data_IF_459542906840
#
_entry.id   IF_459542906840
#
_cell.length_a   1.000
_cell.length_b   1.000
_cell.length_c   1.000
_cell.angle_alpha   90.00
_cell.angle_beta   90.00
_cell.angle_gamma   90.00
#
_symmetry.space_group_name_H-M   'P 1'
#
loop_
_entity.id
_entity.type
_entity.pdbx_description
1 polymer ?
#
# COMPACT_ATOMS: atom_id res chain seq x y z
N UNK A 1 16.18 -6.15 -37.32
CA UNK A 1 15.31 -7.16 -37.57
C UNK A 1 14.94 -7.27 -36.04
N UNK A 2 15.68 -8.01 -35.09
CA UNK A 2 15.20 -8.30 -33.51
C UNK A 2 14.50 -6.61 -32.43
N UNK A 3 14.72 -5.61 -32.96
CA UNK A 3 14.06 -4.36 -32.78
C UNK A 3 12.50 -4.48 -33.22
N UNK A 4 12.40 -4.51 -34.29
CA UNK A 4 11.01 -4.70 -34.92
C UNK A 4 10.29 -5.76 -34.53
N UNK A 5 11.01 -6.85 -34.50
CA UNK A 5 9.95 -8.12 -33.77
C UNK A 5 9.41 -7.77 -32.48
N UNK A 6 10.64 -7.22 -31.78
CA UNK A 6 10.36 -7.19 -30.41
C UNK A 6 8.83 -5.50 -29.69
N UNK A 7 9.05 -4.84 -31.08
CA UNK A 7 7.95 -3.72 -31.14
C UNK A 7 6.47 -4.49 -31.37
N UNK A 8 6.31 -5.39 -31.82
CA UNK A 8 5.13 -6.11 -32.90
C UNK A 8 4.90 -7.11 -31.24
N UNK A 9 5.95 -8.03 -30.93
CA UNK A 9 5.34 -8.42 -29.64
C UNK A 9 4.39 -7.81 -28.25
N UNK A 10 5.23 -6.49 -28.26
CA UNK A 10 4.46 -5.44 -27.32
C UNK A 10 3.57 -5.08 -27.84
N UNK A 11 3.19 -4.82 -29.06
CA UNK A 11 2.28 -3.49 -29.38
C UNK A 11 0.70 -4.25 -28.74
N UNK A 12 0.43 -5.70 -28.74
CA UNK A 12 -0.39 -6.09 -28.05
C UNK A 12 -0.97 -6.09 -26.83
N UNK A 13 0.02 -5.77 -25.97
CA UNK A 13 0.37 -5.22 -24.64
C UNK A 13 -0.29 -3.71 -24.37
N UNK A 14 0.31 -3.18 -25.35
CA UNK A 14 0.00 -1.50 -25.23
C UNK A 14 -1.61 -0.98 -25.71
N UNK A 15 -1.71 -1.92 -26.75
CA UNK A 15 -3.47 -2.27 -26.81
C UNK A 15 -4.95 -2.38 -25.88
N UNK A 16 -4.17 -3.28 -24.81
CA UNK A 16 -4.70 -4.12 -24.28
C UNK A 16 -4.58 -2.83 -22.59
N UNK A 17 -3.70 -2.45 -22.65
CA UNK A 17 -3.20 -1.02 -21.14
C UNK A 17 -4.11 -0.25 -21.78
N UNK A 18 -4.50 0.67 -23.07
CA UNK A 18 -5.05 1.66 -23.78
C UNK A 18 -6.74 0.70 -23.52
N UNK A 19 -7.03 -0.16 -23.96
CA UNK A 19 -8.34 -0.18 -23.62
C UNK A 19 -8.80 -0.72 -22.17
N UNK A 20 -8.30 -1.16 -21.65
CA UNK A 20 -8.39 -1.03 -19.86
C UNK A 20 -9.04 0.88 -19.61
N UNK A 21 -8.17 1.57 -19.98
CA UNK A 21 -7.90 2.87 -19.57
C UNK A 21 -8.76 3.49 -20.11
N UNK A 22 -9.39 3.23 -21.15
CA UNK A 22 -10.70 3.66 -22.02
C UNK A 22 -11.74 3.30 -21.36
N UNK A 23 -11.73 2.03 -21.10
CA UNK A 23 -13.00 1.47 -20.16
C UNK A 23 -13.30 1.72 -19.30
N UNK A 24 -12.13 1.90 -18.31
CA UNK A 24 -12.27 2.27 -16.87
C UNK A 24 -12.77 3.68 -16.93
N UNK A 25 -12.13 4.44 -17.93
CA UNK A 25 -12.81 6.25 -17.69
C UNK A 25 -13.96 6.27 -18.74
N UNK A 26 -14.25 5.41 -19.30
CA UNK A 26 -15.74 5.46 -20.02
C UNK A 26 -17.05 5.13 -19.02
N UNK A 27 -16.87 3.98 -18.08
CA UNK A 27 -17.25 3.62 -16.89
C UNK A 27 -17.64 4.54 -16.02
N UNK A 28 -16.54 5.72 -15.68
CA UNK A 28 -16.48 6.65 -14.90
C UNK A 28 -17.39 8.01 -15.09
N UNK A 29 -17.21 8.25 -16.78
CA UNK A 29 -17.90 9.37 -17.34
C UNK A 29 -19.25 8.94 -17.72
N UNK A 30 -19.17 7.49 -17.75
CA UNK A 30 -21.08 6.90 -17.51
C UNK A 30 -21.56 7.21 -16.49
N UNK A 31 -21.22 7.05 -15.47
CA UNK A 31 -21.51 6.73 -13.90
C UNK A 31 -21.87 8.61 -13.62
N UNK A 32 -21.07 9.50 -14.65
CA UNK A 32 -21.15 10.77 -13.96
C UNK A 32 -22.39 11.46 -14.98
N UNK A 33 -22.10 10.92 -15.66
CA UNK A 33 -23.42 11.36 -16.92
C UNK A 33 -24.88 11.03 -16.49
N UNK A 34 -24.81 9.84 -15.81
CA UNK A 34 -26.25 9.07 -15.54
C UNK A 34 -26.41 9.07 -14.19
N UNK A 35 -25.48 10.01 -13.44
CA UNK A 35 -25.68 10.02 -12.10
C UNK A 35 -26.69 10.91 -11.92
N UNK A 36 -27.95 10.69 -10.84
CA UNK A 36 -28.77 11.98 -10.60
C UNK A 36 -27.98 13.48 -10.23
N UNK A 37 -28.49 14.91 -11.02
CA UNK A 37 -27.74 15.65 -9.54
C UNK A 37 -28.68 16.30 -9.31
N UNK A 38 -28.42 15.67 -8.00
CA UNK A 38 -28.78 16.14 -6.46
C UNK A 38 -27.92 17.13 -6.12
N UNK A 39 -28.81 18.24 -5.62
CA UNK A 39 -28.46 19.16 -4.90
C UNK A 39 -27.21 18.45 -3.72
N UNK A 40 -25.90 18.82 -3.53
CA UNK A 40 -24.36 18.70 -2.88
C UNK A 40 -24.83 19.01 -1.77
N UNK A 41 -25.93 18.25 -0.72
CA UNK A 41 -26.04 19.28 0.53
C UNK A 41 -24.89 19.45 1.73
N UNK A 42 -24.64 20.29 2.55
CA UNK A 42 -23.54 20.01 3.61
C UNK A 42 -23.18 18.74 3.74
N UNK A 43 -24.16 18.41 4.07
CA UNK A 43 -24.41 16.67 5.02
C UNK A 43 -23.83 15.51 4.08
N UNK A 44 -24.23 15.72 2.54
CA UNK A 44 -23.51 14.84 1.82
C UNK A 44 -22.11 14.85 1.44
N UNK A 45 -21.56 16.24 1.66
CA UNK A 45 -19.98 16.09 1.37
C UNK A 45 -19.17 16.40 2.70
N UNK A 46 -20.29 15.89 3.68
CA UNK A 46 -19.39 15.84 5.33
C UNK A 46 -18.91 14.67 5.56
N UNK A 47 -17.66 14.43 5.98
CA UNK A 47 -16.95 13.35 6.40
C UNK A 47 -17.56 12.02 7.04
N UNK A 48 -18.22 11.11 6.53
CA UNK A 48 -18.39 9.59 7.80
C UNK A 48 -18.23 9.39 8.77
N UNK A 49 -18.80 9.87 10.24
CA UNK A 49 -18.08 9.83 11.41
C UNK A 49 -19.80 9.18 12.40
N UNK A 50 -20.33 7.92 11.65
CA UNK A 50 -21.63 7.73 12.31
C UNK A 50 -22.86 8.64 12.79
N UNK A 51 -23.05 9.63 11.81
CA UNK A 51 -23.74 10.90 12.68
C UNK A 51 -23.35 11.89 13.72
N UNK A 52 -22.04 11.69 14.21
CA UNK A 52 -21.28 12.76 14.59
C UNK A 52 -20.53 13.70 13.71
N UNK A 53 -20.36 15.13 14.55
CA UNK A 53 -19.71 15.82 13.81
C UNK A 53 -18.07 15.62 13.84
N UNK A 54 -17.32 15.83 12.55
CA UNK A 54 -15.76 14.91 12.73
C UNK A 54 -14.88 16.11 13.61
N UNK A 55 -14.15 15.24 14.26
CA UNK A 55 -13.15 15.87 15.42
C UNK A 55 -11.86 16.10 15.33
N UNK A 56 -11.94 17.12 14.82
CA UNK A 56 -10.17 17.65 14.46
C UNK A 56 -9.77 17.10 13.52
N UNK A 57 -8.28 17.42 13.17
CA UNK A 57 -7.48 17.06 11.69
C UNK A 57 -7.56 15.85 11.87
N UNK A 58 -7.73 14.84 10.93
CA UNK A 58 -7.89 13.62 10.51
C UNK A 58 -6.34 13.05 9.92
N UNK A 59 -5.23 13.60 10.27
CA UNK A 59 -4.07 13.48 10.12
C UNK A 59 -3.50 13.24 11.27
N UNK A 60 -3.20 11.73 11.96
CA UNK A 60 -2.61 11.21 12.75
C UNK A 60 -1.17 10.74 12.30
N UNK A 61 0.03 11.17 12.78
CA UNK A 61 0.65 11.22 12.33
C UNK A 61 0.94 9.15 12.56
N UNK A 62 1.24 8.86 11.26
CA UNK A 62 1.26 7.74 10.73
C UNK A 62 2.59 6.78 11.83
N UNK A 63 2.69 5.91 12.45
CA UNK A 63 4.12 5.56 12.76
C UNK A 63 4.95 4.81 11.78
N UNK A 64 6.41 5.50 11.78
CA UNK A 64 7.40 5.26 10.81
C UNK A 64 7.22 3.24 11.18
N UNK A 65 6.70 2.51 11.73
CA UNK A 65 6.14 1.19 11.49
C UNK A 65 5.89 0.45 10.08
N UNK A 66 4.91 1.03 9.45
CA UNK A 66 5.01 1.30 7.44
C UNK A 66 6.28 0.74 7.09
N UNK A 67 7.42 1.91 7.23
CA UNK A 67 8.26 2.07 6.06
C UNK A 67 9.57 0.59 6.58
N UNK A 68 9.42 0.34 7.97
CA UNK A 68 9.97 -1.00 8.04
C UNK A 68 9.48 -2.01 7.29
N UNK A 69 8.22 -2.78 7.02
CA UNK A 69 7.35 -3.45 6.08
C UNK A 69 7.62 -3.12 4.78
N UNK A 70 7.88 -1.80 4.34
CA UNK A 70 8.16 -1.31 3.08
C UNK A 70 9.23 -1.92 2.94
N UNK A 71 10.22 -1.70 3.47
CA UNK A 71 12.24 -2.33 3.28
C UNK A 71 12.34 -3.43 3.05
N UNK A 72 11.85 -4.37 3.97
CA UNK A 72 11.23 -5.99 4.01
C UNK A 72 10.46 -6.31 2.86
N UNK A 73 9.53 -5.68 2.43
CA UNK A 73 9.12 -6.08 0.91
C UNK A 73 10.01 -6.10 -0.18
N UNK A 74 10.45 -4.69 -0.24
CA UNK A 74 11.97 -4.55 -1.55
C UNK A 74 12.74 -5.55 -1.26
N UNK A 75 13.43 -5.54 -0.42
CA UNK A 75 14.11 -6.56 -0.20
C UNK A 75 14.12 -8.52 -0.76
N UNK A 76 12.41 -8.74 -0.32
CA UNK A 76 11.73 -10.05 -0.46
C UNK A 76 11.52 -9.89 -1.95
N UNK A 77 11.22 -8.69 -2.46
CA UNK A 77 10.86 -8.89 -4.30
C UNK A 77 12.04 -8.56 -4.89
N UNK A 78 13.03 -7.84 -4.25
CA UNK A 78 14.48 -7.75 -5.73
C UNK A 78 15.00 -9.56 -5.50
N UNK A 79 15.28 -10.43 -4.18
CA UNK A 79 15.43 -11.34 -3.99
C UNK A 79 14.47 -12.45 -4.92
N UNK A 80 13.08 -12.16 -4.87
CA UNK A 80 12.16 -12.82 -5.96
C UNK A 80 12.83 -12.62 -6.95
N UNK A 81 12.58 -11.25 -7.88
CA UNK A 81 13.39 -10.92 -9.07
C UNK A 81 14.52 -11.77 -9.59
N UNK A 82 15.77 -11.57 -8.54
CA UNK A 82 16.90 -12.50 -8.66
C UNK A 82 17.00 -14.04 -8.71
N UNK A 83 16.04 -14.44 -7.92
CA UNK A 83 15.43 -15.98 -8.36
C UNK A 83 15.15 -16.43 -9.39
N UNK A 84 13.74 -15.33 -10.05
CA UNK A 84 13.24 -15.69 -11.42
C UNK A 84 14.00 -15.69 -12.75
N UNK A 85 15.12 -14.71 -12.48
CA UNK A 85 16.14 -14.53 -14.04
C UNK A 85 16.60 -15.92 -13.60
N UNK A 86 17.56 -16.12 -12.24
CA UNK A 86 18.15 -17.71 -12.46
C UNK A 86 17.37 -18.75 -13.02
N UNK A 87 16.20 -19.01 -12.64
CA UNK A 87 15.45 -19.86 -12.99
C UNK A 87 15.08 -19.77 -14.39
N UNK A 88 14.67 -18.61 -14.98
CA UNK A 88 14.13 -18.50 -16.43
C UNK A 88 15.66 -18.64 -17.28
N UNK A 89 16.70 -18.21 -16.49
CA UNK A 89 17.71 -18.46 -17.51
C UNK A 89 18.08 -19.99 -17.82
N UNK A 90 18.67 -19.78 -19.25
CA UNK A 90 19.39 -21.82 -19.94
C UNK A 90 20.14 -22.42 -19.54
N UNK A 91 21.34 -21.56 -18.00
CA UNK A 91 22.67 -21.51 -18.08
C UNK A 91 22.17 -23.05 -17.43
N UNK A 92 23.12 -23.91 -17.83
CA UNK A 92 23.69 -25.22 -17.49
C UNK A 92 24.43 -24.59 -15.91
N UNK A 93 24.01 -24.72 -14.64
CA UNK A 93 23.88 -24.39 -13.18
C UNK A 93 25.36 -25.43 -12.82
N UNK A 94 26.12 -25.15 -12.58
CA UNK A 94 27.12 -26.32 -11.53
C UNK A 94 25.92 -26.39 -10.25
N UNK A 95 26.60 -27.21 -9.78
CA UNK A 95 25.99 -27.85 -8.08
C UNK A 95 26.16 -26.93 -7.29
N UNK A 96 27.66 -26.44 -7.54
CA UNK A 96 28.40 -24.67 -6.82
C UNK A 96 28.10 -24.47 -6.65
N UNK A 97 26.95 -23.46 -7.86
CA UNK A 97 26.23 -22.35 -8.17
C UNK A 97 24.88 -22.35 -7.34
N UNK A 98 24.34 -23.77 -7.46
CA UNK A 98 23.15 -23.69 -6.70
C UNK A 98 23.10 -23.82 -5.22
N UNK A 99 24.26 -24.09 -4.93
CA UNK A 99 24.80 -24.27 -3.48
C UNK A 99 24.77 -23.30 -2.65
N UNK A 100 25.32 -22.12 -3.69
CA UNK A 100 25.54 -20.52 -3.40
C UNK A 100 24.73 -19.76 -3.48
N UNK A 101 23.36 -20.10 -4.10
CA UNK A 101 22.30 -19.56 -4.02
C UNK A 101 21.54 -20.26 -2.89
N UNK A 102 21.78 -21.26 -2.93
CA UNK A 102 20.86 -21.89 -1.56
C UNK A 102 21.01 -20.95 0.02
N UNK A 103 22.73 -21.04 -0.03
CA UNK A 103 23.06 -20.60 1.38
C UNK A 103 22.66 -19.18 1.04
N UNK A 104 22.83 -18.98 -0.12
CA UNK A 104 22.56 -17.01 0.30
C UNK A 104 21.04 -17.03 0.80
N UNK A 105 20.01 -17.26 0.01
CA UNK A 105 18.08 -17.45 0.32
C UNK A 105 18.52 -17.73 1.89
N UNK A 106 19.27 -18.92 2.04
CA UNK A 106 18.72 -19.41 3.59
C UNK A 106 19.15 -18.63 4.60
N UNK A 107 20.75 -17.78 3.91
CA UNK A 107 21.17 -15.85 5.00
C UNK A 107 19.87 -14.77 4.98
N UNK A 108 19.67 -14.56 4.17
CA UNK A 108 18.21 -13.82 3.98
C UNK A 108 16.97 -13.91 4.83
N UNK A 109 16.47 -15.31 4.59
CA UNK A 109 15.44 -15.73 4.67
C UNK A 109 15.14 -15.54 6.98
N UNK A 110 16.65 -16.33 7.06
CA UNK A 110 16.98 -16.08 8.40
C UNK A 110 16.92 -14.67 9.17
N UNK A 111 17.57 -13.63 8.27
CA UNK A 111 17.55 -12.47 8.39
C UNK A 111 16.18 -11.87 8.70
N UNK A 112 15.66 -12.23 7.71
CA UNK A 112 14.26 -11.61 7.07
C UNK A 112 13.49 -12.54 8.61
N UNK A 113 13.03 -13.52 8.98
CA UNK A 113 13.34 -14.03 10.33
C UNK A 113 13.34 -13.20 11.47
N UNK A 114 14.33 -13.02 11.73
CA UNK A 114 15.01 -11.92 12.57
C UNK A 114 14.25 -10.87 13.11
N UNK A 115 14.36 -9.86 11.59
CA UNK A 115 13.85 -8.59 11.33
C UNK A 115 11.88 -9.09 11.34
N UNK A 116 11.41 -9.82 10.86
CA UNK A 116 9.65 -10.07 11.22
C UNK A 116 9.84 -9.95 13.06
N UNK A 117 10.70 -11.16 13.91
CA UNK A 117 10.70 -11.00 15.06
C UNK A 117 11.01 -9.75 15.55
N UNK A 118 12.01 -8.85 15.24
CA UNK A 118 12.04 -7.54 16.28
C UNK A 118 11.27 -6.43 15.74
N UNK A 119 10.19 -6.67 14.58
CA UNK A 119 8.82 -6.07 14.05
C UNK A 119 8.14 -5.73 15.73
N UNK A 120 7.51 -4.09 15.98
CA UNK A 120 7.08 -3.93 16.97
C UNK A 120 5.38 -4.58 16.95
N UNK A 121 5.19 -5.86 17.51
CA UNK A 121 3.64 -6.64 17.80
C UNK A 121 2.41 -5.39 17.49
N UNK A 122 3.02 -3.82 18.23
CA UNK A 122 1.73 -2.68 18.89
C UNK A 122 1.40 -2.18 17.04
N UNK A 123 2.25 -2.76 15.95
CA UNK A 123 1.79 -2.26 14.75
C UNK A 123 0.23 -2.72 13.71
N UNK A 124 0.24 -4.22 14.81
CA UNK A 124 -0.82 -5.06 14.39
C UNK A 124 -1.62 -4.93 15.28
N UNK A 125 -1.90 -4.80 16.82
CA UNK A 125 -2.51 -4.13 17.97
C UNK A 125 -3.38 -2.83 17.77
N UNK A 126 -2.69 -2.34 17.65
CA UNK A 126 -3.38 -0.83 16.92
C UNK A 126 -4.04 -0.17 18.27
N UNK A 127 -2.98 -0.83 19.39
CA UNK A 127 -3.45 0.08 20.99
C UNK A 127 -2.81 1.11 21.04
N UNK A 128 -2.11 1.31 20.83
CA UNK A 128 -1.13 3.12 20.70
C UNK A 128 -1.90 4.07 20.23
N UNK A 129 -2.46 3.49 18.49
CA UNK A 129 -3.03 3.76 17.84
C UNK A 129 -4.53 4.61 18.86
N UNK A 130 -4.91 3.78 19.60
CA UNK A 130 -6.07 3.95 20.29
C UNK A 130 -5.79 5.04 21.18
N UNK A 131 -4.91 5.03 22.19
CA UNK A 131 -4.77 5.30 23.34
C UNK A 131 -4.56 7.03 22.91
N UNK A 132 -3.46 7.08 21.62
CA UNK A 132 -3.35 8.49 21.39
C UNK A 132 -4.76 9.19 20.86
N UNK A 133 -5.83 8.54 20.01
CA UNK A 133 -7.16 9.06 20.15
C UNK A 133 -7.65 8.93 20.81
N UNK A 134 -7.56 8.21 22.16
CA UNK A 134 -8.34 8.62 23.30
C UNK A 134 -7.93 10.12 24.04
N UNK A 135 -6.70 10.39 24.37
CA UNK A 135 -6.05 11.37 24.34
C UNK A 135 -6.56 12.67 23.55
N UNK A 136 -6.23 12.20 22.40
CA UNK A 136 -6.74 13.71 22.01
C UNK A 136 -7.65 13.72 22.06
N UNK A 137 -9.06 12.84 22.20
CA UNK A 137 -10.59 13.09 22.21
C UNK A 137 -10.93 13.61 23.58
N UNK A 138 -10.05 13.56 24.50
CA UNK A 138 -9.63 14.10 26.00
C UNK A 138 -9.59 15.25 25.78
N UNK A 139 -8.30 15.72 25.34
CA UNK A 139 -8.05 16.78 24.72
C UNK A 139 -9.03 18.19 24.40
N UNK A 140 -10.01 17.75 23.69
CA UNK A 140 -11.29 18.35 22.78
C UNK A 140 -12.18 18.18 23.81
N UNK A 141 -12.47 17.51 24.44
CA UNK A 141 -13.58 17.70 25.64
C UNK A 141 -13.22 19.00 26.46
N UNK A 142 -12.11 18.80 27.04
CA UNK A 142 -11.19 19.77 27.95
C UNK A 142 -11.62 21.10 27.05
N UNK A 143 -11.15 21.44 26.23
CA UNK A 143 -11.30 22.78 25.04
C UNK A 143 -12.73 23.28 24.61
N UNK A 144 -13.69 22.41 24.52
CA UNK A 144 -15.57 22.42 24.40
C UNK A 144 -15.55 22.94 25.95
N UNK A 145 -15.35 22.19 27.21
CA UNK A 145 -14.99 22.78 28.38
C UNK A 145 -15.31 23.74 29.07
N UNK A 146 -13.88 24.82 27.99
CA UNK A 146 -13.39 26.03 28.53
C UNK A 146 -14.00 26.71 27.30
N UNK A 147 -14.56 26.34 26.22
CA UNK A 147 -14.91 27.81 25.34
C UNK A 147 -16.81 27.51 25.47
N UNK A 148 -17.41 26.67 26.36
CA UNK A 148 -19.05 26.86 26.21
C UNK A 148 -19.07 27.14 27.87
N UNK A 149 -18.19 27.75 28.52
CA UNK A 149 -18.22 28.14 29.58
C UNK A 149 -18.59 30.17 29.88
N UNK A 150 -19.40 30.07 28.86
CA UNK A 150 -19.87 31.71 28.71
C UNK A 150 -21.42 31.63 28.20
#
# INVERSE_FOLDING_TARGET
>A
MITMRLFIDFFPVLVWAVLVIVLILGMLVGSWVLRPHVLQNSEKTSSYECGEEPIGPARIAYPYNYLVYTILFVVVDVLGAFLWLLAASSFRLSPTIVWQVLVFVLILMGGLGFAMKMLPQTFLSGKETLALYREAKAAKEKQELEAGGH
#
